data_IF_340412489829
#
_entry.id   IF_340412489829
#
_cell.length_a   1.000
_cell.length_b   1.000
_cell.length_c   1.000
_cell.angle_alpha   90.00
_cell.angle_beta   90.00
_cell.angle_gamma   90.00
#
_symmetry.space_group_name_H-M   'P 1'
#
loop_
_entity.id
_entity.type
_entity.pdbx_description
1 polymer ?
#
# COMPACT_ATOMS: atom_id res chain seq x y z
N UNK A 1 3.75 2.02 -8.90
CA UNK A 1 3.30 2.69 -9.85
C UNK A 1 1.39 1.50 -10.37
N UNK A 2 0.70 2.72 -11.06
CA UNK A 2 -0.56 1.68 -11.87
C UNK A 2 -0.30 0.51 -12.50
N UNK A 3 0.62 0.84 -13.20
CA UNK A 3 1.20 -0.59 -14.17
C UNK A 3 1.74 -1.65 -13.36
N UNK A 4 2.25 -1.66 -12.31
CA UNK A 4 2.77 -2.49 -12.07
C UNK A 4 1.88 -2.65 -10.19
N UNK A 5 0.91 -2.18 -9.76
CA UNK A 5 -0.21 -2.59 -9.42
C UNK A 5 -1.34 -3.71 -9.81
N UNK A 6 -1.56 -3.24 -10.95
CA UNK A 6 -1.95 -4.33 -11.70
C UNK A 6 -1.60 -5.82 -12.22
N UNK A 7 -0.04 -5.72 -12.07
CA UNK A 7 0.68 -6.75 -12.56
C UNK A 7 0.66 -7.83 -11.57
N UNK A 8 0.70 -6.90 -10.18
CA UNK A 8 0.61 -8.12 -8.70
C UNK A 8 -0.63 -8.35 -8.68
N UNK A 9 -1.78 -8.06 -9.54
CA UNK A 9 -3.51 -8.27 -9.12
C UNK A 9 -4.17 -7.10 -8.53
N UNK A 10 -4.09 -5.90 -8.37
CA UNK A 10 -4.53 -5.05 -7.47
C UNK A 10 -5.76 -4.51 -8.72
N UNK A 11 -6.91 -4.46 -8.59
CA UNK A 11 -7.82 -3.73 -9.43
C UNK A 11 -7.23 -1.98 -8.84
N UNK A 12 -7.61 -1.50 -10.12
CA UNK A 12 -7.17 0.30 -10.27
C UNK A 12 -8.01 0.20 -11.27
N UNK A 13 -9.43 1.26 -11.14
CA UNK A 13 -9.56 1.91 -12.50
C UNK A 13 -10.46 3.42 -11.51
N UNK A 14 -11.49 3.23 -12.15
CA UNK A 14 -12.25 4.41 -11.67
C UNK A 14 -13.31 4.54 -10.11
N UNK A 15 -13.52 3.45 -10.53
CA UNK A 15 -14.59 2.88 -8.42
C UNK A 15 -13.16 2.59 -7.51
N UNK A 16 -12.18 2.08 -8.08
CA UNK A 16 -11.42 1.68 -6.98
C UNK A 16 -10.54 1.63 -7.30
N UNK A 17 -9.44 1.70 -6.12
CA UNK A 17 -7.84 1.74 -6.50
C UNK A 17 -6.96 0.98 -5.05
N UNK A 18 -6.78 -0.03 -5.18
CA UNK A 18 -6.69 -1.16 -3.94
C UNK A 18 -5.28 -0.97 -3.59
N UNK A 19 -4.64 0.06 -3.98
CA UNK A 19 -3.48 0.38 -3.71
C UNK A 19 -3.31 1.35 -2.25
N UNK A 20 -4.70 1.64 -1.94
CA UNK A 20 -4.96 2.49 -0.72
C UNK A 20 -5.62 1.08 0.45
N UNK A 21 -5.77 0.07 -0.66
CA UNK A 21 -6.06 -0.89 1.08
C UNK A 21 -4.93 -1.14 1.61
N UNK A 22 -5.03 -1.15 2.77
CA UNK A 22 -3.51 -1.10 3.43
C UNK A 22 -3.10 -2.75 3.26
N UNK A 23 -4.00 -3.65 3.59
CA UNK A 23 -3.58 -5.12 3.69
C UNK A 23 -2.94 -5.48 2.44
N UNK A 24 -3.63 -5.27 1.13
CA UNK A 24 -3.55 -5.49 -0.49
C UNK A 24 -2.50 -4.78 -0.83
N UNK A 25 -2.12 -3.78 -0.57
CA UNK A 25 -0.96 -3.06 -0.64
C UNK A 25 -0.12 -3.07 0.24
N UNK A 26 0.25 -3.47 1.03
CA UNK A 26 1.41 -4.12 1.63
C UNK A 26 1.70 -5.05 1.63
N UNK A 27 1.04 -6.00 1.08
CA UNK A 27 1.43 -7.81 0.82
C UNK A 27 1.83 -7.45 -0.49
N UNK A 28 1.08 -6.64 -0.99
CA UNK A 28 2.01 -6.87 -2.83
C UNK A 28 3.10 -6.16 -2.54
N UNK A 29 3.46 -4.61 -1.94
CA UNK A 29 4.56 -4.29 -1.78
C UNK A 29 5.56 -5.16 -1.25
N UNK A 30 5.31 -5.85 -0.23
CA UNK A 30 6.62 -7.14 0.13
C UNK A 30 6.66 -8.36 -1.10
N UNK A 31 5.58 -8.63 -1.30
CA UNK A 31 6.11 -9.50 -2.67
C UNK A 31 7.08 -8.74 -3.40
N UNK A 32 6.88 -7.98 -4.02
CA UNK A 32 7.46 -7.09 -4.89
C UNK A 32 9.00 -7.03 -4.39
N UNK A 33 9.15 -6.69 -3.05
CA UNK A 33 10.45 -6.81 -2.41
C UNK A 33 11.71 -8.01 -2.78
N UNK A 34 10.52 -8.89 -2.16
CA UNK A 34 11.30 -10.37 -1.82
C UNK A 34 11.48 -10.60 -3.66
N UNK A 35 10.89 -10.45 -4.57
CA UNK A 35 10.94 -11.20 -6.00
C UNK A 35 12.34 -9.90 -6.77
N UNK A 36 12.58 -8.91 -5.99
CA UNK A 36 13.44 -7.64 -6.78
C UNK A 36 14.52 -8.59 -5.52
N UNK A 37 14.60 -9.12 -4.59
CA UNK A 37 15.70 -9.59 -3.39
C UNK A 37 16.43 -10.74 -4.17
N UNK A 38 15.26 -11.79 -4.94
CA UNK A 38 15.21 -12.93 -5.54
C UNK A 38 16.05 -12.93 -7.07
N UNK A 39 15.91 -11.72 -7.55
CA UNK A 39 16.41 -11.16 -8.77
C UNK A 39 17.84 -10.51 -8.61
N UNK A 40 18.26 -9.64 -7.72
CA UNK A 40 18.97 -8.80 -7.98
C UNK A 40 20.07 -9.55 -6.69
N UNK A 41 19.95 -10.50 -6.00
CA UNK A 41 20.81 -10.91 -4.61
C UNK A 41 20.84 -10.02 -3.66
N UNK A 42 20.33 -8.48 -3.83
CA UNK A 42 20.88 -7.35 -3.06
C UNK A 42 19.19 -6.53 -2.69
N UNK A 43 19.28 -6.31 -1.24
CA UNK A 43 18.27 -5.24 -0.68
C UNK A 43 18.45 -3.80 -1.02
N UNK A 44 19.34 -3.73 -1.44
CA UNK A 44 19.61 -1.77 -1.78
C UNK A 44 19.18 -1.88 -3.30
N UNK A 45 19.79 -3.04 -4.38
CA UNK A 45 19.06 -3.09 -5.68
C UNK A 45 17.55 -3.29 -5.98
N UNK A 46 16.91 -4.40 -4.78
CA UNK A 46 15.58 -4.50 -4.52
C UNK A 46 15.10 -3.05 -3.80
N UNK A 47 15.66 -2.68 -3.20
CA UNK A 47 14.95 -1.24 -2.43
C UNK A 47 14.91 0.04 -4.21
N UNK A 48 15.91 0.01 -4.43
CA UNK A 48 16.24 1.00 -5.51
C UNK A 48 15.17 1.13 -6.66
N UNK A 49 14.68 -0.78 -6.95
CA UNK A 49 14.22 -1.09 -7.80
C UNK A 49 12.88 -0.72 -7.46
N UNK A 50 11.92 -0.88 -6.27
CA UNK A 50 10.96 -0.37 -5.78
C UNK A 50 10.35 0.70 -6.65
N UNK A 51 11.41 2.32 -6.20
CA UNK A 51 11.42 3.49 -6.03
C UNK A 51 11.01 3.34 -8.10
N UNK A 52 12.40 2.70 -8.75
CA UNK A 52 12.34 3.41 -10.21
C UNK A 52 11.72 2.00 -11.21
N UNK A 53 11.23 0.98 -10.58
CA UNK A 53 11.05 -0.49 -11.44
C UNK A 53 11.75 -0.90 -11.83
N UNK A 54 12.24 -2.00 -11.45
CA UNK A 54 12.54 -3.24 -11.98
C UNK A 54 13.30 -2.76 -13.85
N UNK A 55 12.09 -2.93 -14.47
CA UNK A 55 12.64 -2.97 -15.50
C UNK A 55 13.53 -1.53 -16.00
N UNK A 56 13.39 -0.26 -15.27
CA UNK A 56 14.05 0.46 -14.95
C UNK A 56 15.60 0.22 -14.70
N UNK A 57 15.23 -0.89 -13.38
CA UNK A 57 16.90 -0.52 -12.50
C UNK A 57 17.62 -1.76 -14.07
N UNK A 58 16.76 -2.84 -14.44
CA UNK A 58 17.75 -3.81 -15.33
C UNK A 58 18.64 -2.71 -16.70
N UNK A 59 17.59 -1.71 -16.88
CA UNK A 59 18.43 -0.71 -18.00
C UNK A 59 19.73 -0.26 -17.44
N UNK A 60 19.36 0.27 -16.40
CA UNK A 60 20.34 0.88 -16.01
C UNK A 60 21.49 0.22 -15.42
N UNK A 61 21.63 -0.88 -14.73
CA UNK A 61 22.47 -2.11 -14.77
C UNK A 61 23.16 -1.98 -16.17
N UNK A 62 22.62 -2.98 -16.68
CA UNK A 62 23.04 -3.19 -18.28
C UNK A 62 23.96 -1.80 -18.94
N UNK A 63 23.18 -0.72 -18.87
CA UNK A 63 23.62 0.63 -18.98
C UNK A 63 25.32 0.87 -19.17
N UNK A 64 24.81 0.74 -17.12
CA UNK A 64 26.74 1.34 -16.96
C UNK A 64 27.07 0.07 -16.50
N UNK A 65 27.13 -1.11 -16.94
CA UNK A 65 28.05 -2.06 -17.12
C UNK A 65 28.50 -2.34 -15.47
N UNK A 66 27.63 -2.33 -14.50
CA UNK A 66 28.02 -2.43 -13.39
C UNK A 66 26.66 -3.50 -12.52
N UNK A 67 26.37 -4.03 -11.63
CA UNK A 67 25.60 -5.48 -10.96
C UNK A 67 25.21 -4.84 -9.74
N UNK A 68 25.72 -3.91 -8.93
CA UNK A 68 25.96 -3.66 -7.65
C UNK A 68 25.31 -2.18 -7.35
N UNK A 69 24.49 -1.92 -6.14
CA UNK A 69 23.95 -0.34 -6.32
C UNK A 69 24.76 0.58 -6.12
N UNK A 70 26.27 0.75 -5.54
CA UNK A 70 27.11 1.28 -5.11
C UNK A 70 27.85 1.87 -5.99
N UNK A 71 28.19 1.19 -7.02
CA UNK A 71 28.64 1.69 -8.71
C UNK A 71 27.48 2.43 -9.26
N UNK A 72 26.46 2.28 -9.17
CA UNK A 72 25.57 2.75 -9.98
C UNK A 72 25.64 4.39 -9.86
N UNK A 73 25.20 5.12 -11.33
CA UNK A 73 25.03 6.32 -11.30
C UNK A 73 24.00 6.84 -11.19
N UNK A 74 22.95 6.93 -10.56
CA UNK A 74 21.44 7.45 -10.08
C UNK A 74 20.98 8.46 -10.11
N UNK A 75 19.43 8.75 -10.66
CA UNK A 75 19.01 10.36 -10.09
C UNK A 75 18.71 10.66 -8.69
N UNK A 76 18.70 11.46 -8.36
CA UNK A 76 19.13 12.10 -6.85
C UNK A 76 17.55 11.17 -6.20
N UNK A 77 16.48 10.93 -6.46
CA UNK A 77 15.65 10.69 -6.05
C UNK A 77 15.59 9.09 -5.66
N UNK A 78 15.88 8.23 -6.63
CA UNK A 78 15.97 6.85 -6.29
C UNK A 78 17.37 6.48 -5.52
N UNK A 79 18.13 7.43 -5.76
CA UNK A 79 19.58 7.72 -5.05
C UNK A 79 19.02 7.61 -3.18
N UNK A 80 18.29 8.79 -2.88
CA UNK A 80 18.13 8.97 -2.15
C UNK A 80 17.02 8.08 -1.33
N UNK A 81 16.03 7.68 -2.16
CA UNK A 81 15.03 6.48 -1.77
C UNK A 81 15.58 5.03 -0.73
N UNK A 82 16.61 5.14 -1.05
CA UNK A 82 17.11 3.35 -0.56
C UNK A 82 18.02 3.80 1.26
N UNK A 83 18.22 4.97 1.16
CA UNK A 83 18.85 6.09 2.53
C UNK A 83 17.38 6.00 3.32
N UNK A 84 16.31 6.88 2.65
CA UNK A 84 15.11 6.83 3.78
C UNK A 84 14.53 5.93 3.66
N UNK A 85 14.65 4.75 3.31
CA UNK A 85 14.32 3.15 3.51
C UNK A 85 14.73 2.52 4.73
N UNK A 86 16.22 2.71 5.12
CA UNK A 86 16.79 2.40 5.76
C UNK A 86 16.96 3.15 7.27
N UNK A 87 16.75 4.76 6.78
CA UNK A 87 16.32 5.48 7.99
C UNK A 87 15.31 5.41 8.95
N UNK A 88 13.95 4.84 8.06
CA UNK A 88 12.61 4.55 8.68
C UNK A 88 13.02 2.99 9.16
N UNK A 89 13.54 2.06 8.67
CA UNK A 89 13.81 0.62 9.00
C UNK A 89 14.67 1.34 10.91
N UNK A 90 15.42 2.20 11.07
CA UNK A 90 15.98 2.17 12.18
C UNK A 90 14.95 2.87 12.86
N UNK A 91 14.70 3.84 12.37
CA UNK A 91 13.77 5.02 13.57
C UNK A 91 12.75 3.84 14.25
N UNK A 92 12.30 2.60 12.80
CA UNK A 92 10.91 2.07 13.43
C UNK A 92 11.54 0.95 14.68
N UNK A 93 12.82 0.26 14.13
CA UNK A 93 13.61 -0.35 15.59
C UNK A 93 13.87 -0.09 16.75
N UNK A 94 14.39 1.27 17.01
CA UNK A 94 14.65 2.17 17.70
C UNK A 94 14.34 3.18 17.60
N UNK A 95 13.37 3.58 18.27
CA UNK A 95 12.94 4.98 17.92
C UNK A 95 13.69 5.58 18.56
N UNK A 96 13.20 5.23 20.18
CA UNK A 96 14.00 6.09 21.44
C UNK A 96 15.32 6.51 20.68
N UNK A 97 16.26 5.93 19.99
CA UNK A 97 17.81 6.32 19.73
C UNK A 97 17.82 7.36 18.39
N UNK A 98 16.86 7.73 18.49
CA UNK A 98 16.22 9.00 16.84
C UNK A 98 15.41 10.40 17.69
N UNK A 99 15.73 9.78 19.28
CA UNK A 99 14.60 10.73 19.43
C UNK A 99 12.81 10.83 19.68
N UNK A 100 12.30 9.60 19.29
CA UNK A 100 10.67 9.72 19.18
C UNK A 100 10.68 8.80 20.26
N UNK A 101 10.00 9.45 21.35
CA UNK A 101 9.01 8.95 22.53
C UNK A 101 7.72 9.17 22.48
N UNK A 102 7.05 8.12 22.47
CA UNK A 102 5.88 7.96 22.61
C UNK A 102 5.16 7.27 23.39
N UNK A 103 3.92 7.88 24.10
CA UNK A 103 3.21 6.63 25.53
C UNK A 103 1.93 6.05 24.11
N UNK A 104 1.52 5.07 24.87
CA UNK A 104 0.77 4.00 24.18
C UNK A 104 -0.61 5.01 23.78
N UNK A 105 -0.95 6.08 24.47
CA UNK A 105 -2.05 7.36 24.25
C UNK A 105 -2.02 7.76 22.57
N UNK A 106 -0.56 8.07 22.43
CA UNK A 106 -0.27 8.63 21.32
C UNK A 106 0.12 7.85 20.05
N UNK A 107 0.19 6.71 19.78
CA UNK A 107 -0.30 5.54 18.77
C UNK A 107 -1.75 5.64 18.77
N UNK A 108 -2.01 4.94 17.41
CA UNK A 108 -3.05 4.54 16.73
C UNK A 108 -3.24 3.50 17.03
N UNK A 109 -4.92 3.51 17.67
CA UNK A 109 -5.69 2.42 18.13
C UNK A 109 -6.33 1.53 16.90
N UNK A 110 -6.62 0.23 16.99
CA UNK A 110 -7.28 -0.32 15.89
C UNK A 110 -8.99 -0.11 16.09
N UNK A 111 -9.38 0.09 15.00
CA UNK A 111 -10.90 0.45 15.04
C UNK A 111 -11.57 -0.89 14.75
N UNK A 112 -12.10 -1.71 15.71
CA UNK A 112 -12.66 -2.52 15.73
C UNK A 112 -13.82 -2.74 14.03
N UNK A 113 -13.76 -3.57 13.67
CA UNK A 113 -14.39 -3.80 12.53
C UNK A 113 -14.66 -5.31 12.32
N UNK A 114 -15.78 -5.14 11.23
CA UNK A 114 -16.44 -6.23 10.18
C UNK A 114 -16.36 -6.54 9.20
N UNK A 115 -16.02 -7.49 8.37
CA UNK A 115 -15.82 -7.79 7.35
C UNK A 115 -17.15 -7.63 6.16
N UNK A 116 -17.33 -7.27 5.75
CA UNK A 116 -18.98 -7.66 4.90
C UNK A 116 -18.34 -8.09 3.06
N UNK A 117 -18.34 -8.80 2.73
CA UNK A 117 -18.36 -9.38 1.78
C UNK A 117 -19.93 -9.70 0.68
N UNK A 118 -19.64 -8.16 -0.45
CA UNK A 118 -20.49 -7.91 -1.24
C UNK A 118 -20.20 -8.25 -2.80
N UNK A 119 -21.25 -9.47 -3.12
CA UNK A 119 -21.38 -10.00 -4.63
C UNK A 119 -21.97 -9.15 -5.72
N UNK A 120 -22.73 -7.83 -4.98
CA UNK A 120 -23.74 -6.88 -5.81
C UNK A 120 -23.17 -5.72 -5.82
N UNK A 121 -23.62 -5.12 -7.05
CA UNK A 121 -23.00 -3.65 -7.00
C UNK A 121 -23.76 -2.81 -6.28
N UNK A 122 -23.29 -1.81 -5.77
CA UNK A 122 -24.04 -0.88 -4.63
C UNK A 122 -23.85 0.49 -5.71
N UNK A 123 -25.37 0.78 -5.91
CA UNK A 123 -25.22 2.01 -6.40
C UNK A 123 -25.23 3.44 -5.93
N UNK A 124 -25.16 3.75 -4.45
CA UNK A 124 -25.00 4.90 -3.62
C UNK A 124 -24.20 4.13 -2.55
N UNK A 125 -23.10 4.41 -2.03
CA UNK A 125 -22.45 4.01 -0.70
C UNK A 125 -22.80 4.71 0.51
N UNK A 126 -23.87 6.47 0.14
CA UNK A 126 -23.97 6.58 1.57
C UNK A 126 -25.66 6.32 2.19
N UNK A 127 -26.38 5.65 1.40
CA UNK A 127 -27.44 4.92 1.13
C UNK A 127 -27.00 2.98 2.05
N UNK A 128 -25.77 2.84 0.98
CA UNK A 128 -25.16 1.65 1.86
C UNK A 128 -24.61 1.32 3.20
N UNK A 129 -24.12 2.99 3.69
CA UNK A 129 -23.30 2.94 4.60
C UNK A 129 -24.58 3.11 5.98
N UNK A 130 -25.57 3.69 5.63
CA UNK A 130 -26.78 3.57 6.69
C UNK A 130 -27.43 2.51 6.49
N UNK A 131 -27.86 1.64 6.05
CA UNK A 131 -28.01 0.53 6.17
C UNK A 131 -27.67 -0.78 7.08
N UNK A 132 -26.16 -0.31 6.57
CA UNK A 132 -25.08 -1.23 7.79
C UNK A 132 -25.14 -0.41 9.33
N UNK A 133 -26.10 0.82 9.40
CA UNK A 133 -25.71 1.51 10.63
C UNK A 133 -24.50 1.98 10.67
N UNK A 134 -23.88 2.62 9.69
CA UNK A 134 -22.56 3.52 9.97
C UNK A 134 -22.33 5.01 8.78
N UNK A 135 -21.63 5.52 8.76
CA UNK A 135 -21.81 7.09 8.00
C UNK A 135 -20.76 7.10 6.71
N UNK A 136 -21.05 7.69 5.65
CA UNK A 136 -20.46 7.66 4.64
C UNK A 136 -19.05 7.92 4.92
N UNK A 137 -18.95 9.20 5.60
CA UNK A 137 -17.52 9.47 5.98
C UNK A 137 -16.52 7.80 7.03
N UNK A 138 -17.39 7.22 7.92
CA UNK A 138 -16.77 6.26 8.59
C UNK A 138 -16.14 4.96 7.74
N UNK A 139 -17.69 4.64 6.47
CA UNK A 139 -17.09 3.61 5.72
C UNK A 139 -16.16 4.04 4.62
N UNK A 140 -15.71 5.23 4.35
CA UNK A 140 -14.28 5.80 3.49
C UNK A 140 -13.56 5.84 4.12
N UNK A 141 -12.99 5.84 5.40
CA UNK A 141 -12.15 6.33 6.18
C UNK A 141 -11.45 4.69 6.09
N UNK A 142 -12.48 3.89 6.25
CA UNK A 142 -12.34 2.30 6.57
C UNK A 142 -12.00 1.64 5.34
N UNK A 143 -12.07 1.96 4.63
CA UNK A 143 -12.23 1.59 2.85
C UNK A 143 -12.03 2.99 2.12
N UNK A 144 -10.18 3.47 1.76
CA UNK A 144 -10.25 4.33 1.20
C UNK A 144 -9.58 3.99 -0.21
N UNK A 145 -9.98 3.06 -0.17
CA UNK A 145 -9.77 2.31 -1.99
C UNK A 145 -11.42 2.30 -2.29
N UNK A 146 -12.02 2.55 -2.15
CA UNK A 146 -13.25 3.08 -2.96
C UNK A 146 -13.14 4.12 -2.87
N UNK A 147 -13.09 5.01 -4.65
CA UNK A 147 -12.91 6.11 -5.48
C UNK A 147 -13.96 6.91 -5.44
N UNK A 148 -14.79 5.92 -6.22
CA UNK A 148 -16.42 6.28 -6.79
C UNK A 148 -17.44 6.37 -4.98
N UNK A 149 -18.59 6.85 -5.83
CA UNK A 149 -20.01 6.59 -4.60
C UNK A 149 -20.72 5.82 -5.14
N UNK A 150 -20.05 4.82 -6.00
CA UNK A 150 -21.07 3.96 -6.55
C UNK A 150 -19.64 2.72 -6.43
N UNK A 151 -19.84 1.25 -6.71
CA UNK A 151 -18.76 0.41 -7.01
C UNK A 151 -19.32 -0.70 -7.45
N UNK A 152 -19.04 -1.63 -8.12
CA UNK A 152 -19.32 -2.80 -8.98
C UNK A 152 -18.49 -3.57 -8.71
N UNK A 153 -18.91 -5.20 -8.12
CA UNK A 153 -17.50 -6.94 -8.10
C UNK A 153 -16.87 -6.08 -9.79
N UNK A 154 -16.19 -6.62 -9.49
CA UNK A 154 -15.36 -7.43 -10.64
C UNK A 154 -16.53 -9.06 -11.18
N UNK A 155 -16.54 -9.58 -12.31
CA UNK A 155 -17.18 -10.33 -12.36
C UNK A 155 -16.61 -11.63 -12.17
N UNK A 156 -17.90 -12.43 -11.10
CA UNK A 156 -17.52 -13.63 -9.80
C UNK A 156 -17.04 -13.24 -8.81
N UNK A 157 -16.38 -12.39 -8.61
CA UNK A 157 -16.09 -11.41 -7.67
C UNK A 157 -16.79 -10.92 -6.31
N UNK A 158 -16.24 -10.74 -5.16
CA UNK A 158 -16.53 -9.96 -3.72
C UNK A 158 -15.42 -8.83 -3.63
N UNK A 159 -16.10 -7.81 -3.10
CA UNK A 159 -15.98 -6.56 -2.62
C UNK A 159 -15.88 -6.99 -0.92
N UNK A 160 -14.85 -6.88 -0.15
CA UNK A 160 -14.55 -6.97 1.29
C UNK A 160 -15.02 -5.55 1.78
N UNK A 161 -15.94 -5.34 2.90
CA UNK A 161 -16.03 -3.78 2.61
C UNK A 161 -15.96 -4.35 4.45
N UNK A 162 -15.08 -3.16 5.03
CA UNK A 162 -14.87 -2.85 6.57
C UNK A 162 -16.00 -2.07 6.86
N UNK A 163 -17.00 -2.06 8.20
CA UNK A 163 -17.28 -1.85 8.70
C UNK A 163 -17.52 -1.46 9.99
N UNK A 164 -17.19 -0.88 10.69
CA UNK A 164 -17.47 -0.32 11.92
C UNK A 164 -18.44 -1.38 13.01
N UNK A 165 -17.61 -2.14 14.20
CA UNK A 165 -18.82 -2.93 15.46
C UNK A 165 -19.38 -2.06 16.17
N UNK A 166 -18.92 -0.43 16.23
CA UNK A 166 -19.65 0.56 17.13
C UNK A 166 -19.63 1.73 16.36
N UNK A 167 -20.28 2.84 16.64
CA UNK A 167 -20.05 3.66 16.44
C UNK A 167 -18.97 4.57 16.39
N UNK A 168 -17.73 4.71 15.09
CA UNK A 168 -16.79 5.64 15.95
C UNK A 168 -17.78 6.99 16.36
N UNK A 169 -18.13 7.64 17.07
CA UNK A 169 -18.13 8.44 17.91
C UNK A 169 -17.07 9.24 18.08
N UNK A 170 -16.59 10.23 17.76
CA UNK A 170 -15.50 11.64 17.92
C UNK A 170 -15.06 11.35 18.99
#
# INVERSE_FOLDING_TARGET
MKATGKEYGLRIDSEVDERYDLEKATSTAAKYLKEGYGKYGSWTLAAASYNMGMNGMDRTLVKQGVDNYYDLYLNPETARYVYRMIAVKLIMESPSDFGFQFRDKDLYSTVPVSVLNVDSSISNLSTFAQEQGTTYKQLRLLNPWLRSNHVSPTSGGVLAIKIPKKDLKN
#
